data_IF_678441046756
#
_entry.id   IF_678441046756
#
_cell.length_a   1.000
_cell.length_b   1.000
_cell.length_c   1.000
_cell.angle_alpha   90.00
_cell.angle_beta   90.00
_cell.angle_gamma   90.00
#
_symmetry.space_group_name_H-M   'P 1'
#
loop_
_entity.id
_entity.type
_entity.pdbx_description
1 polymer ?
#
# COMPACT_ATOMS: atom_id res chain seq x y z
N UNK A 1 41.59 11.85 -4.15
CA UNK A 1 41.65 12.93 -3.62
C UNK A 1 40.93 14.26 -4.77
N UNK A 2 41.50 14.65 -5.46
CA UNK A 2 41.09 15.88 -6.47
C UNK A 2 40.00 15.82 -7.01
N UNK A 3 40.32 14.26 -7.78
CA UNK A 3 38.75 14.05 -8.45
C UNK A 3 37.35 14.34 -7.63
N UNK A 4 37.67 14.05 -6.39
CA UNK A 4 36.22 13.56 -5.30
C UNK A 4 35.48 15.29 -4.77
N UNK A 5 36.63 16.14 -4.37
CA UNK A 5 37.09 17.47 -4.41
C UNK A 5 35.90 18.16 -5.64
N UNK A 6 37.01 17.87 -6.41
CA UNK A 6 36.20 18.46 -8.03
C UNK A 6 34.33 17.91 -8.28
N UNK A 7 34.26 16.85 -7.78
CA UNK A 7 32.93 16.54 -8.71
C UNK A 7 32.37 17.00 -7.05
N UNK A 8 32.29 17.50 -5.64
CA UNK A 8 31.82 17.64 -4.58
C UNK A 8 31.41 19.35 -5.35
N UNK A 9 32.56 20.24 -5.84
CA UNK A 9 32.52 21.52 -6.38
C UNK A 9 31.11 22.10 -7.85
N UNK A 10 31.90 20.52 -8.35
CA UNK A 10 30.83 20.66 -9.69
C UNK A 10 29.14 20.18 -9.29
N UNK A 11 29.18 19.66 -8.39
CA UNK A 11 27.43 18.70 -7.80
C UNK A 11 27.15 20.06 -6.94
N UNK A 12 28.06 20.46 -6.27
CA UNK A 12 27.30 22.26 -5.27
C UNK A 12 27.21 23.54 -6.09
N UNK A 13 28.12 23.27 -7.28
CA UNK A 13 27.57 24.49 -8.01
C UNK A 13 26.67 24.21 -9.10
N UNK A 14 27.08 23.19 -9.65
CA UNK A 14 25.83 23.29 -10.78
C UNK A 14 24.23 22.14 -10.20
N UNK A 15 23.73 22.52 -9.18
CA UNK A 15 23.10 21.34 -8.56
C UNK A 15 21.97 21.44 -9.42
N UNK A 16 21.89 22.51 -9.18
CA UNK A 16 20.37 23.51 -10.43
C UNK A 16 20.74 23.07 -11.95
N UNK A 17 21.07 22.85 -12.40
CA UNK A 17 21.66 22.07 -13.73
C UNK A 17 21.11 20.43 -13.45
N UNK A 18 21.82 19.88 -13.20
CA UNK A 18 21.68 18.53 -12.85
C UNK A 18 20.53 18.44 -12.53
N UNK A 19 19.56 18.97 -11.75
CA UNK A 19 18.03 18.53 -11.53
C UNK A 19 17.31 19.05 -12.46
N UNK A 20 17.56 20.07 -12.98
CA UNK A 20 16.51 20.55 -14.43
C UNK A 20 16.78 19.56 -15.80
N UNK A 21 18.11 18.96 -15.88
CA UNK A 21 18.12 18.69 -17.35
C UNK A 21 18.13 17.64 -17.35
N UNK A 22 18.99 16.54 -16.21
CA UNK A 22 19.12 15.23 -15.76
C UNK A 22 17.43 14.61 -14.47
N UNK A 23 17.70 15.46 -13.39
CA UNK A 23 16.89 14.64 -12.54
C UNK A 23 15.52 14.94 -12.78
N UNK A 24 15.03 15.79 -13.16
CA UNK A 24 13.89 15.78 -13.63
C UNK A 24 13.13 15.30 -14.92
N UNK A 25 13.60 15.16 -15.92
CA UNK A 25 13.48 14.26 -17.05
C UNK A 25 13.28 12.48 -16.45
N UNK A 26 14.11 12.37 -15.56
CA UNK A 26 14.56 11.25 -15.21
C UNK A 26 13.17 10.97 -14.61
N UNK A 27 12.89 11.59 -13.34
CA UNK A 27 11.92 11.17 -12.58
C UNK A 27 10.08 11.62 -13.80
N UNK A 28 10.28 12.51 -14.29
CA UNK A 28 9.31 12.47 -15.37
C UNK A 28 9.10 10.73 -16.29
N UNK A 29 10.02 10.44 -16.65
CA UNK A 29 9.77 9.46 -17.18
C UNK A 29 9.89 8.01 -16.50
N UNK A 30 10.23 8.12 -15.29
CA UNK A 30 10.18 7.24 -14.38
C UNK A 30 8.35 6.74 -14.04
N UNK A 31 8.21 8.56 -13.81
CA UNK A 31 6.38 8.72 -13.40
C UNK A 31 5.24 8.27 -14.32
N UNK A 32 5.91 8.23 -15.82
CA UNK A 32 4.92 7.74 -16.95
C UNK A 32 5.25 5.76 -16.85
N UNK A 33 6.67 5.67 -17.28
CA UNK A 33 7.01 4.40 -16.46
C UNK A 33 5.72 3.69 -15.85
N UNK A 34 6.18 4.11 -14.68
CA UNK A 34 5.21 3.46 -13.32
C UNK A 34 3.84 3.64 -13.29
N UNK A 35 2.77 5.12 -13.87
CA UNK A 35 2.04 5.00 -14.59
C UNK A 35 1.41 4.45 -15.68
N UNK A 36 1.80 3.97 -16.86
CA UNK A 36 1.78 3.04 -17.72
C UNK A 36 1.56 1.73 -17.40
N UNK A 37 2.82 0.60 -17.04
CA UNK A 37 2.99 -0.56 -15.90
C UNK A 37 2.02 -0.67 -14.88
N UNK A 38 1.26 0.64 -14.39
CA UNK A 38 -0.53 0.07 -13.15
C UNK A 38 -1.55 -0.18 -14.39
N UNK A 39 -1.60 1.00 -15.31
CA UNK A 39 -2.87 0.42 -16.35
C UNK A 39 -2.69 -0.91 -17.06
N UNK A 40 -1.48 -1.07 -17.26
CA UNK A 40 -1.33 -2.18 -18.52
C UNK A 40 -1.58 -3.56 -16.75
N UNK A 41 -1.18 -3.54 -15.66
CA UNK A 41 -1.08 -4.51 -14.65
C UNK A 41 -3.00 -4.39 -14.40
N UNK A 42 -3.47 -3.23 -14.34
CA UNK A 42 -4.82 -3.07 -14.03
C UNK A 42 -5.89 -3.73 -15.27
N UNK A 43 -5.29 -3.63 -16.56
CA UNK A 43 -6.06 -3.94 -17.91
C UNK A 43 -5.98 -5.33 -18.38
N UNK A 44 -4.89 -6.22 -17.87
CA UNK A 44 -4.52 -7.70 -17.97
C UNK A 44 -4.88 -8.30 -17.10
N UNK A 45 -5.13 -8.24 -16.21
CA UNK A 45 -5.40 -9.04 -15.19
C UNK A 45 -6.51 -9.28 -14.04
N UNK A 46 -7.00 -10.49 -14.13
CA UNK A 46 -8.24 -10.86 -14.25
C UNK A 46 -8.79 -10.66 -12.78
N UNK A 47 -9.18 -9.90 -12.27
CA UNK A 47 -9.04 -9.74 -10.79
C UNK A 47 -9.35 -10.32 -9.94
N UNK A 48 -10.20 -11.79 -9.28
CA UNK A 48 -10.58 -12.53 -8.66
C UNK A 48 -9.73 -13.65 -8.36
N UNK A 49 -8.64 -14.25 -9.86
CA UNK A 49 -8.02 -15.22 -10.00
C UNK A 49 -7.14 -15.63 -8.92
N UNK A 50 -6.27 -14.22 -9.94
CA UNK A 50 -4.98 -14.12 -9.28
C UNK A 50 -5.10 -13.52 -8.31
N UNK A 51 -6.05 -12.36 -6.98
CA UNK A 51 -5.59 -12.15 -6.19
C UNK A 51 -5.63 -13.66 -5.01
N UNK A 52 -6.32 -14.29 -5.51
CA UNK A 52 -6.25 -16.05 -4.59
C UNK A 52 -5.31 -16.91 -4.45
N UNK A 53 -4.15 -16.52 -5.78
CA UNK A 53 -2.89 -16.94 -5.79
C UNK A 53 -2.05 -16.11 -5.22
N UNK A 54 -1.85 -14.95 -5.06
CA UNK A 54 -1.50 -13.98 -4.22
C UNK A 54 -1.50 -14.30 -2.76
N UNK A 55 -3.04 -14.29 -2.34
CA UNK A 55 -3.23 -14.67 -1.36
C UNK A 55 -2.19 -15.85 -0.83
N UNK A 56 -2.35 -17.10 -1.58
CA UNK A 56 -1.93 -18.62 -1.46
C UNK A 56 -0.01 -18.32 -0.81
N UNK A 57 0.09 -17.16 -1.92
CA UNK A 57 1.68 -17.08 -2.27
C UNK A 57 2.59 -16.60 -0.76
N UNK A 58 1.26 -15.47 0.18
CA UNK A 58 1.64 -14.62 1.33
C UNK A 58 1.35 -15.70 2.11
N UNK A 59 0.37 -16.91 2.18
CA UNK A 59 0.70 -17.60 3.29
C UNK A 59 1.74 -18.46 3.19
N UNK A 60 2.19 -18.96 1.73
CA UNK A 60 3.28 -19.96 2.16
C UNK A 60 4.36 -19.49 2.72
N UNK A 61 4.62 -17.82 2.48
CA UNK A 61 5.83 -17.05 3.18
C UNK A 61 5.65 -16.96 4.69
N UNK A 62 4.73 -17.47 5.12
CA UNK A 62 4.16 -17.59 6.73
C UNK A 62 4.37 -18.27 6.95
N UNK A 63 4.06 -19.70 6.32
CA UNK A 63 4.59 -20.76 6.81
C UNK A 63 5.75 -21.53 6.71
N UNK A 64 6.47 -20.85 5.44
CA UNK A 64 8.06 -21.22 5.43
C UNK A 64 8.80 -20.33 6.85
N UNK A 65 8.44 -19.23 6.96
CA UNK A 65 8.26 -18.59 8.62
C UNK A 65 8.39 -19.06 9.83
N UNK A 66 7.16 -20.06 9.71
CA UNK A 66 6.71 -20.48 10.99
C UNK A 66 7.80 -22.43 11.24
N UNK A 67 8.21 -22.54 9.69
CA UNK A 67 8.76 -23.98 9.87
C UNK A 67 10.50 -23.22 10.20
N UNK A 68 10.58 -21.84 9.72
CA UNK A 68 12.06 -21.49 10.37
C UNK A 68 11.92 -21.08 11.63
N UNK A 69 12.76 -20.55 12.36
CA UNK A 69 13.28 -20.08 13.72
C UNK A 69 11.90 -18.86 13.80
N UNK A 70 10.90 -19.25 14.95
CA UNK A 70 10.15 -17.88 15.34
C UNK A 70 10.58 -17.09 15.83
N UNK A 71 11.94 -17.26 16.28
CA UNK A 71 12.47 -15.81 17.49
C UNK A 71 12.48 -14.80 16.28
N UNK A 72 12.75 -14.89 15.25
CA UNK A 72 12.51 -13.25 14.12
C UNK A 72 11.29 -12.84 14.79
N UNK A 73 10.99 -11.81 14.23
CA UNK A 73 9.19 -10.97 14.27
C UNK A 73 9.43 -11.01 12.85
N UNK A 74 7.83 -10.66 11.68
CA UNK A 74 7.58 -10.48 10.67
C UNK A 74 7.30 -9.02 10.70
N UNK A 75 8.24 -8.66 9.37
CA UNK A 75 7.45 -7.28 9.03
C UNK A 75 7.28 -7.56 7.30
N UNK A 76 6.66 -6.35 6.73
CA UNK A 76 6.34 -6.17 5.72
C UNK A 76 7.60 -6.04 4.48
N UNK A 77 7.97 -6.76 3.64
CA UNK A 77 8.97 -6.50 2.76
C UNK A 77 9.00 -5.34 1.31
N UNK A 78 8.16 -4.17 2.21
CA UNK A 78 8.16 -3.01 1.36
C UNK A 78 9.69 -2.05 1.60
N UNK A 79 10.33 -2.47 0.40
CA UNK A 79 12.30 -1.85 0.32
C UNK A 79 11.64 -0.21 1.08
N UNK A 80 12.91 0.16 2.15
CA UNK A 80 12.69 1.26 3.05
C UNK A 80 12.92 2.75 1.85
N UNK A 81 13.57 2.64 0.97
CA UNK A 81 13.37 3.84 0.45
C UNK A 81 12.04 4.18 -0.70
N UNK A 82 11.02 3.30 -0.32
CA UNK A 82 9.39 3.71 -1.08
C UNK A 82 8.70 3.81 0.20
N UNK A 83 9.35 3.84 1.97
CA UNK A 83 8.70 4.57 2.60
C UNK A 83 8.80 5.83 3.03
N UNK A 84 7.66 6.38 3.38
CA UNK A 84 7.88 8.37 3.67
C UNK A 84 8.35 8.34 5.22
N UNK A 85 9.11 7.74 5.16
CA UNK A 85 9.79 7.75 6.47
C UNK A 85 11.15 8.83 6.70
N UNK A 86 11.99 9.50 7.61
CA UNK A 86 12.67 10.43 7.02
C UNK A 86 14.08 9.09 7.62
N UNK A 87 13.47 8.46 8.35
CA UNK A 87 14.77 7.55 9.24
C UNK A 87 14.48 6.25 8.49
N UNK A 88 15.70 5.52 7.99
CA UNK A 88 16.14 4.25 7.66
C UNK A 88 15.65 3.28 8.61
N UNK A 89 14.97 2.20 7.64
CA UNK A 89 13.80 1.56 8.69
C UNK A 89 15.07 0.73 9.17
N UNK A 90 16.18 0.13 10.14
CA UNK A 90 16.98 -0.68 10.55
C UNK A 90 16.79 -1.64 11.12
N UNK A 91 15.86 -1.94 11.84
CA UNK A 91 14.74 -2.87 12.15
C UNK A 91 14.32 -4.26 11.23
N UNK A 92 14.38 -3.25 9.85
CA UNK A 92 13.71 -4.34 9.10
C UNK A 92 14.82 -5.34 8.71
N UNK A 93 15.93 -4.98 8.73
CA UNK A 93 17.10 -6.11 8.51
C UNK A 93 17.51 -7.30 9.82
N UNK A 94 16.77 -7.12 10.80
CA UNK A 94 17.00 -8.28 11.92
C UNK A 94 15.42 -9.09 11.52
N UNK A 95 14.74 -8.67 10.90
CA UNK A 95 13.22 -9.25 10.56
C UNK A 95 12.75 -10.26 9.60
N UNK A 96 12.07 -11.06 9.66
CA UNK A 96 11.19 -11.81 8.26
C UNK A 96 10.93 -11.39 7.74
N UNK A 97 10.90 -10.50 6.07
CA UNK A 97 10.09 -10.02 5.41
C UNK A 97 9.44 -10.63 4.67
N UNK A 98 8.05 -10.58 4.50
CA UNK A 98 7.03 -10.90 3.92
C UNK A 98 6.65 -9.96 2.85
N UNK A 99 6.97 -10.48 1.17
CA UNK A 99 6.62 -9.68 0.30
C UNK A 99 5.38 -9.48 -0.23
N UNK A 100 4.66 -8.69 -0.28
CA UNK A 100 3.28 -8.10 -0.36
C UNK A 100 3.15 -6.70 -1.28
N UNK A 101 4.36 -6.88 -2.34
CA UNK A 101 4.94 -5.90 -3.35
C UNK A 101 3.67 -6.13 -4.78
N UNK A 102 3.18 -7.50 -5.28
CA UNK A 102 2.16 -7.89 -6.30
C UNK A 102 1.13 -7.40 -6.00
N UNK A 103 0.82 -7.21 -4.70
CA UNK A 103 -0.80 -7.22 -4.10
C UNK A 103 -1.01 -5.46 -4.41
N UNK A 104 -0.63 -5.29 -5.20
CA UNK A 104 -1.02 -3.76 -6.29
C UNK A 104 -2.28 -3.44 -6.88
N UNK A 105 -3.55 -4.39 -6.76
CA UNK A 105 -4.17 -4.39 -7.93
C UNK A 105 -5.61 -3.88 -7.27
N UNK A 106 -6.39 -2.88 -7.77
CA UNK A 106 -7.92 -2.80 -7.42
C UNK A 106 -8.44 -3.94 -8.36
N UNK A 107 -9.65 -4.56 -6.78
CA UNK A 107 -9.56 -5.75 -7.63
C UNK A 107 -11.46 -5.86 -8.20
N UNK A 108 -12.10 -5.04 -7.57
CA UNK A 108 -13.20 -4.39 -8.13
C UNK A 108 -14.00 -3.33 -7.61
N UNK A 109 -15.05 -2.78 -8.06
CA UNK A 109 -15.40 -1.58 -7.76
C UNK A 109 -17.23 -1.87 -7.71
N UNK A 110 -17.74 -1.57 -6.85
CA UNK A 110 -19.54 -1.73 -6.60
C UNK A 110 -19.90 -0.59 -7.07
N UNK A 111 -21.06 -0.25 -7.85
CA UNK A 111 -21.14 1.18 -7.76
C UNK A 111 -22.68 1.38 -7.21
N UNK A 112 -23.28 0.33 -7.08
CA UNK A 112 -24.55 0.16 -6.60
C UNK A 112 -24.22 0.17 -4.65
N UNK A 113 -23.57 -0.50 -4.30
CA UNK A 113 -23.27 -0.68 -2.81
C UNK A 113 -22.21 0.28 -2.42
N UNK A 114 -22.02 1.18 -3.54
CA UNK A 114 -20.33 1.99 -2.95
C UNK A 114 -19.00 1.76 -2.57
N UNK A 115 -18.94 0.42 -2.79
CA UNK A 115 -18.21 -0.31 -2.31
C UNK A 115 -16.63 -0.44 -2.98
N UNK A 116 -15.70 -0.79 -3.06
CA UNK A 116 -14.06 -0.69 -3.56
C UNK A 116 -13.83 -2.26 -3.13
N UNK A 117 -13.29 -3.35 -3.74
CA UNK A 117 -11.98 -4.13 -3.18
C UNK A 117 -10.70 -3.93 -3.53
N UNK A 118 -9.78 -3.63 -2.98
CA UNK A 118 -8.52 -3.20 -3.40
C UNK A 118 -7.64 -3.96 -2.18
N UNK A 119 -6.36 -4.46 -3.09
CA UNK A 119 -5.43 -4.99 -2.50
C UNK A 119 -4.23 -4.15 -1.48
N UNK A 120 -3.81 -4.64 -0.40
CA UNK A 120 -3.12 -3.84 0.88
C UNK A 120 -2.02 -2.86 0.34
N UNK A 121 -1.25 -3.38 -1.00
CA UNK A 121 0.00 -2.38 -1.93
C UNK A 121 -0.69 -1.66 -2.64
N UNK A 122 -2.18 -1.37 -3.07
CA UNK A 122 -2.37 -0.27 -3.83
C UNK A 122 -2.45 0.89 -3.28
N UNK A 123 -1.79 2.44 -3.87
CA UNK A 123 -1.70 3.21 -2.98
C UNK A 123 -2.84 3.73 -3.33
N UNK A 124 -2.30 5.06 -2.52
CA UNK A 124 -3.76 6.46 -2.53
C UNK A 124 -4.06 7.20 -3.79
N UNK A 125 -2.61 7.42 -4.03
CA UNK A 125 -2.63 8.08 -5.63
C UNK A 125 -3.23 7.53 -6.54
N UNK A 126 -2.89 5.65 -6.80
CA UNK A 126 -3.44 5.07 -7.51
C UNK A 126 -5.31 4.87 -7.79
N UNK A 127 -5.53 5.01 -6.13
CA UNK A 127 -6.78 4.65 -5.85
C UNK A 127 -7.79 5.68 -6.30
N UNK A 128 -7.26 6.90 -5.84
CA UNK A 128 -7.83 7.88 -6.09
C UNK A 128 -8.06 8.25 -7.93
N UNK A 129 -6.72 8.34 -8.63
CA UNK A 129 -6.49 7.73 -9.94
C UNK A 129 -7.62 7.14 -10.36
N UNK A 130 -7.75 6.17 -10.14
CA UNK A 130 -8.99 4.84 -10.38
C UNK A 130 -10.30 5.31 -10.40
N UNK A 131 -10.95 6.18 -9.11
CA UNK A 131 -12.14 6.23 -8.70
C UNK A 131 -12.72 7.38 -9.65
N UNK A 132 -11.46 8.69 -9.68
CA UNK A 132 -12.17 10.03 -9.73
C UNK A 132 -12.56 10.31 -11.33
N UNK A 133 -12.25 9.40 -12.60
CA UNK A 133 -12.77 9.31 -13.45
C UNK A 133 -14.17 8.55 -13.77
N UNK A 134 -14.72 7.73 -12.35
CA UNK A 134 -15.97 7.31 -12.47
C UNK A 134 -17.34 7.80 -11.59
N UNK A 135 -16.15 9.08 -11.35
CA UNK A 135 -16.73 10.12 -10.10
C UNK A 135 -17.31 10.01 -8.82
N UNK A 136 -16.18 8.62 -8.48
CA UNK A 136 -15.88 8.13 -6.95
C UNK A 136 -15.43 8.95 -6.07
N UNK A 137 -15.22 8.92 -4.88
CA UNK A 137 -13.71 9.43 -4.16
C UNK A 137 -13.98 8.99 -2.77
N UNK A 138 -12.83 8.15 -2.08
CA UNK A 138 -13.01 7.57 -0.91
C UNK A 138 -13.53 8.98 0.00
N UNK A 139 -13.99 9.18 1.20
CA UNK A 139 -14.49 9.83 1.97
C UNK A 139 -13.62 9.99 3.38
N UNK A 140 -12.25 9.48 3.48
CA UNK A 140 -11.40 9.98 4.16
C UNK A 140 -9.90 9.78 2.97
N UNK A 141 -9.62 10.53 1.99
CA UNK A 141 -8.38 11.19 1.68
C UNK A 141 -7.25 11.60 1.88
N UNK A 142 -6.61 10.88 1.78
CA UNK A 142 -4.52 10.69 2.31
C UNK A 142 -3.56 12.05 1.18
N UNK A 143 -3.27 12.89 1.63
CA UNK A 143 -3.01 13.36 1.32
C UNK A 143 -1.77 12.93 0.22
N UNK A 144 -1.04 12.02 0.68
CA UNK A 144 0.16 11.24 -0.04
C UNK A 144 0.10 10.11 -0.71
N UNK A 145 0.42 10.66 -2.01
CA UNK A 145 0.11 9.50 -2.45
C UNK A 145 0.74 8.05 -3.20
N UNK A 146 1.96 8.19 -2.38
CA UNK A 146 2.85 6.87 -1.99
C UNK A 146 2.63 6.17 -0.91
N UNK A 147 1.23 6.24 0.05
CA UNK A 147 1.00 5.52 1.32
C UNK A 147 -0.23 4.60 0.58
N UNK A 148 0.28 3.40 1.06
CA UNK A 148 -0.75 2.38 0.86
C UNK A 148 -1.87 2.13 1.57
N UNK A 149 -3.14 1.61 0.84
CA UNK A 149 -4.05 1.42 1.76
C UNK A 149 -3.97 0.61 2.64
N UNK A 150 -3.15 -0.69 2.93
CA UNK A 150 -2.74 -1.52 4.10
C UNK A 150 -1.89 -0.74 4.90
N UNK A 151 -1.01 0.04 4.84
CA UNK A 151 -0.52 0.88 5.69
C UNK A 151 -1.20 1.76 6.38
N UNK A 152 -2.01 2.72 5.94
CA UNK A 152 -3.26 3.98 6.52
C UNK A 152 -4.09 3.15 7.53
N UNK A 153 -4.23 1.71 6.86
CA UNK A 153 -5.48 0.81 7.77
C UNK A 153 -4.50 0.36 9.23
N UNK A 154 -3.36 -0.01 9.14
CA UNK A 154 -3.00 -0.19 10.55
C UNK A 154 -2.35 0.91 10.67
N UNK A 155 -2.10 2.19 10.57
CA UNK A 155 -1.76 3.23 10.93
C UNK A 155 -2.79 4.31 11.39
N UNK A 156 -3.68 3.97 11.36
CA UNK A 156 -5.27 4.94 11.95
C UNK A 156 -5.69 5.57 11.24
N UNK A 157 -4.65 6.51 9.81
CA UNK A 157 -4.96 7.17 8.63
C UNK A 157 -5.97 8.26 9.14
N UNK A 158 -5.52 9.26 9.79
CA UNK A 158 -5.96 10.67 10.24
C UNK A 158 -6.18 11.49 9.21
N UNK A 159 -7.43 12.46 8.82
CA UNK A 159 -7.09 13.19 8.09
C UNK A 159 -7.98 14.40 8.44
N UNK A 160 -8.03 15.28 7.19
CA UNK A 160 -8.97 16.54 7.50
C UNK A 160 -10.38 15.79 7.65
N UNK A 161 -10.76 14.94 6.88
CA UNK A 161 -12.17 14.90 6.60
C UNK A 161 -12.22 13.71 7.59
N UNK A 162 -11.74 13.52 8.74
CA UNK A 162 -11.85 12.38 9.94
C UNK A 162 -12.78 13.34 10.89
N UNK A 163 -12.86 14.02 11.23
CA UNK A 163 -13.67 14.67 11.87
C UNK A 163 -15.28 14.90 11.37
N UNK A 164 -15.46 14.30 10.38
CA UNK A 164 -16.93 14.13 9.71
C UNK A 164 -16.95 12.44 9.52
N UNK A 165 -16.26 11.66 9.18
CA UNK A 165 -16.37 10.04 8.52
C UNK A 165 -15.69 9.55 9.73
N UNK A 166 -14.53 9.82 10.92
CA UNK A 166 -13.49 8.93 11.53
C UNK A 166 -12.80 8.71 10.83
N UNK A 167 -12.21 7.53 11.29
CA UNK A 167 -10.56 7.32 11.28
C UNK A 167 -10.50 5.97 9.96
N UNK A 168 -9.55 6.29 8.65
CA UNK A 168 -9.83 5.33 7.82
C UNK A 168 -10.47 3.99 7.84
N UNK A 169 -9.94 3.65 9.30
CA UNK A 169 -10.07 2.05 9.39
C UNK A 169 -11.37 1.94 9.52
N UNK A 170 -12.09 3.35 10.03
CA UNK A 170 -14.04 3.04 10.39
C UNK A 170 -14.37 2.58 9.33
N UNK A 171 -14.17 3.38 7.81
CA UNK A 171 -14.98 3.38 6.53
C UNK A 171 -14.75 1.82 5.85
N UNK A 172 -13.85 1.11 6.60
CA UNK A 172 -13.55 -0.03 5.57
C UNK A 172 -14.78 -1.47 5.99
N UNK A 173 -15.61 -1.76 5.39
CA UNK A 173 -16.55 -3.05 5.50
C UNK A 173 -16.08 -4.50 5.94
N UNK A 174 -15.17 -4.71 5.00
CA UNK A 174 -14.37 -5.93 5.55
C UNK A 174 -12.79 -5.95 5.32
N UNK A 175 -11.84 -6.78 5.74
CA UNK A 175 -10.99 -6.94 5.85
C UNK A 175 -10.18 -8.59 5.60
N UNK A 176 -9.38 -9.13 5.15
CA UNK A 176 -9.21 -10.18 4.60
C UNK A 176 -7.92 -10.14 5.12
N UNK A 177 -7.25 -11.19 6.54
CA UNK A 177 -6.05 -11.20 7.08
C UNK A 177 -5.51 -12.54 6.97
N UNK A 178 -4.17 -12.07 7.14
CA UNK A 178 -3.84 -13.94 7.47
C UNK A 178 -2.87 -13.94 8.16
N UNK A 179 -2.99 -14.46 9.39
CA UNK A 179 -2.46 -14.88 10.52
C UNK A 179 -1.29 -15.39 10.72
N UNK A 180 -0.92 -15.38 12.14
CA UNK A 180 0.54 -15.98 12.26
C UNK A 180 0.83 -17.49 11.71
N UNK A 181 -0.34 -18.11 11.84
CA UNK A 181 -0.21 -19.24 11.86
C UNK A 181 -0.41 -19.92 10.11
N UNK A 182 -0.68 -18.69 9.52
CA UNK A 182 -0.88 -18.95 8.06
C UNK A 182 -2.39 -19.16 7.43
N UNK A 183 -3.06 -19.14 8.48
CA UNK A 183 -4.70 -19.09 8.43
C UNK A 183 -5.46 -17.89 7.69
N UNK A 184 -6.42 -17.96 6.71
CA UNK A 184 -6.96 -16.45 6.55
C UNK A 184 -7.88 -16.86 7.04
N UNK A 185 -8.13 -15.08 7.30
CA UNK A 185 -9.71 -14.86 8.19
C UNK A 185 -10.02 -13.38 7.74
N UNK A 186 -11.51 -13.82 6.90
CA UNK A 186 -12.28 -12.72 6.87
C UNK A 186 -12.51 -11.79 8.12
N UNK A 187 -11.94 -10.81 8.20
CA UNK A 187 -12.94 -9.98 9.35
C UNK A 187 -14.43 -9.28 8.65
N UNK A 188 -15.73 -8.70 8.84
CA UNK A 188 -16.52 -8.01 8.61
C UNK A 188 -17.08 -7.47 9.76
N UNK A 189 -17.64 -6.54 9.73
CA UNK A 189 -18.68 -5.34 10.39
C UNK A 189 -19.53 -6.58 11.22
N UNK A 190 -19.92 -7.58 10.40
CA UNK A 190 -21.21 -8.23 10.94
C UNK A 190 -21.36 -9.88 11.30
N UNK A 191 -19.57 -10.08 10.72
CA UNK A 191 -18.97 -11.22 11.19
C UNK A 191 -18.30 -11.26 12.11
N UNK A 192 -18.07 -10.71 13.18
CA UNK A 192 -17.32 -10.37 14.60
C UNK A 192 -16.44 -11.87 15.09
N UNK A 193 -15.44 -12.12 14.96
CA UNK A 193 -14.39 -13.04 15.36
C UNK A 193 -13.99 -11.75 16.44
N UNK A 194 -13.74 -12.27 17.84
CA UNK A 194 -12.74 -11.38 18.96
C UNK A 194 -11.67 -10.73 18.20
N UNK A 195 -10.61 -11.24 17.36
CA UNK A 195 -9.55 -10.97 16.60
C UNK A 195 -9.96 -9.41 15.90
N UNK A 196 -10.80 -9.58 15.65
CA UNK A 196 -10.84 -8.02 14.85
C UNK A 196 -11.78 -7.02 15.40
N UNK A 197 -11.39 -7.20 17.20
CA UNK A 197 -11.58 -5.79 17.64
C UNK A 197 -10.40 -5.54 18.43
N UNK A 198 -9.00 -6.45 18.46
CA UNK A 198 -7.91 -6.63 19.02
C UNK A 198 -6.87 -5.86 17.22
N UNK A 199 -8.29 -5.02 16.88
CA UNK A 199 -6.99 -4.33 15.30
C UNK A 199 -5.76 -3.31 15.73
N UNK A 200 -5.52 -3.44 17.15
CA UNK A 200 -3.81 -2.74 17.76
C UNK A 200 -2.92 -3.85 16.87
N UNK A 201 -3.09 -5.27 17.17
CA UNK A 201 -1.98 -6.40 17.41
C UNK A 201 -1.82 -6.90 15.76
N UNK A 202 -2.58 -6.96 14.72
CA UNK A 202 -2.64 -7.98 13.67
C UNK A 202 -1.59 -6.99 12.36
N UNK A 203 -0.10 -7.33 11.99
CA UNK A 203 0.67 -7.13 10.85
C UNK A 203 0.36 -7.10 9.74
N UNK A 204 -0.15 -8.18 9.26
CA UNK A 204 -0.45 -8.56 7.68
C UNK A 204 -1.65 -8.79 7.14
N UNK A 205 -1.90 -7.39 6.32
CA UNK A 205 -3.77 -8.18 5.68
C UNK A 205 -3.67 -7.78 4.15
N UNK A 206 -4.55 -8.33 3.46
CA UNK A 206 -4.23 -9.06 2.35
C UNK A 206 -5.14 -9.09 1.68
N UNK A 207 -6.74 -8.15 2.28
CA UNK A 207 -7.14 -7.75 1.06
C UNK A 207 -8.67 -6.84 2.14
N UNK A 208 -8.71 -5.75 1.21
CA UNK A 208 -9.62 -4.54 1.91
C UNK A 208 -10.60 -4.37 1.54
N UNK A 209 -12.20 -4.06 1.54
CA UNK A 209 -13.23 -3.79 1.22
C UNK A 209 -13.36 -2.45 2.04
N UNK A 210 -13.90 -1.39 0.95
CA UNK A 210 -14.08 0.11 1.38
C UNK A 210 -14.77 0.96 0.90
N UNK A 211 -15.94 1.77 1.87
CA UNK A 211 -16.57 3.06 1.41
C UNK A 211 -16.37 3.82 0.65
N UNK A 212 -17.04 3.95 -0.93
CA UNK A 212 -16.85 4.82 -1.94
C UNK A 212 -17.67 5.88 -1.83
N UNK A 213 -18.05 7.18 -2.20
CA UNK A 213 -18.83 8.17 -2.19
C UNK A 213 -18.90 8.85 -3.45
N UNK A 214 -20.16 9.36 -3.86
CA UNK A 214 -20.24 10.13 -5.29
C UNK A 214 -19.51 11.13 -4.48
N UNK A 215 -18.60 11.72 -5.69
CA UNK A 215 -18.00 13.58 -5.83
C UNK A 215 -19.46 14.44 -6.53
N UNK A 216 -19.71 14.67 -5.17
CA UNK A 216 -20.87 16.47 -5.72
C UNK A 216 -19.95 17.02 -6.49
N UNK A 217 -20.75 17.02 -7.50
CA UNK A 217 -20.01 18.35 -8.39
C UNK A 217 -20.38 19.78 -8.31
#
# INVERSE_FOLDING_TARGET
MVSEAFLEHVLKKYRWVIVIFILLPLTFLYDIYYYVRQQVIQYLKESSQDHQEKVKHVQSQVRDWIKTDQSKPMCTGRAGWKSMTLREPKYKSSMYPVDLEEMDTILSIDEEKRTVKVEPYVTMGQLTRYLLPKGWSIPVVVELDDVTVGGIVLGQGLESSSHKYGMFHNNCISYELVLSDGSLVTCSKIRSTPICHSQDTARSRTSLEERIREQSK
#
